data_IF_254727255682
#
_entry.id   IF_254727255682
#
_cell.length_a   1.000
_cell.length_b   1.000
_cell.length_c   1.000
_cell.angle_alpha   90.00
_cell.angle_beta   90.00
_cell.angle_gamma   90.00
#
_symmetry.space_group_name_H-M   'P 1'
#
loop_
_entity.id
_entity.type
_entity.pdbx_description
1 polymer ?
#
# COMPACT_ATOMS: atom_id res chain seq x y z
N UNK A 1 -4.83 6.53 -2.04
CA UNK A 1 -4.42 7.48 -3.43
C UNK A 1 -5.83 7.59 -4.04
N UNK A 2 -6.53 8.31 -4.88
CA UNK A 2 -7.27 8.28 -6.11
C UNK A 2 -6.81 8.00 -6.95
N UNK A 3 -7.13 7.37 -8.08
CA UNK A 3 -7.19 7.17 -9.88
C UNK A 3 -8.37 8.02 -10.40
N UNK A 4 -8.40 8.75 -11.33
CA UNK A 4 -9.29 8.84 -12.19
C UNK A 4 -10.16 7.82 -13.06
N UNK A 5 -11.17 7.24 -12.70
CA UNK A 5 -11.47 5.99 -13.80
C UNK A 5 -12.27 6.44 -14.94
N UNK A 6 -13.13 7.54 -14.74
CA UNK A 6 -13.85 8.28 -15.90
C UNK A 6 -13.60 9.29 -15.87
N UNK A 7 -13.77 10.17 -16.40
CA UNK A 7 -14.38 11.75 -17.22
C UNK A 7 -15.50 11.88 -18.01
N UNK A 8 -16.16 11.68 -17.80
CA UNK A 8 -17.53 12.34 -18.76
C UNK A 8 -17.99 13.91 -18.27
N UNK A 9 -18.11 14.57 -19.81
CA UNK A 9 -17.94 16.17 -19.69
C UNK A 9 -19.08 16.55 -20.95
N UNK A 10 -20.34 17.48 -20.26
CA UNK A 10 -21.54 17.67 -20.98
C UNK A 10 -20.99 19.22 -21.56
N UNK A 11 -21.12 19.79 -22.62
CA UNK A 11 -20.88 20.96 -22.88
C UNK A 11 -22.02 21.68 -23.28
N UNK A 12 -22.35 22.76 -22.73
CA UNK A 12 -23.48 23.50 -22.90
C UNK A 12 -23.38 24.54 -22.69
N UNK A 13 -24.54 25.39 -23.99
CA UNK A 13 -24.37 26.87 -24.49
C UNK A 13 -23.38 27.44 -24.66
N UNK A 14 -22.93 27.16 -26.19
CA UNK A 14 -22.25 27.60 -26.42
C UNK A 14 -22.06 30.00 -27.22
N UNK A 15 -20.92 30.18 -26.97
CA UNK A 15 -20.73 31.41 -27.42
C UNK A 15 -20.60 31.13 -29.29
N UNK A 16 -20.77 32.76 -29.99
CA UNK A 16 -20.84 32.34 -31.25
C UNK A 16 -19.89 31.79 -31.99
N UNK A 17 -18.70 31.34 -31.52
CA UNK A 17 -17.44 31.30 -32.13
C UNK A 17 -17.69 29.64 -31.59
N UNK A 18 -18.73 29.15 -31.36
CA UNK A 18 -18.80 27.49 -31.27
C UNK A 18 -17.73 27.01 -29.68
N UNK A 19 -17.20 28.07 -28.76
CA UNK A 19 -16.94 27.59 -27.54
C UNK A 19 -18.14 27.75 -26.62
N UNK A 20 -17.64 26.37 -25.44
CA UNK A 20 -18.82 26.40 -24.95
C UNK A 20 -18.70 27.36 -23.63
N UNK A 21 -19.65 28.10 -23.08
CA UNK A 21 -19.84 29.06 -22.01
C UNK A 21 -20.14 28.06 -20.60
N UNK A 22 -20.76 26.74 -20.84
CA UNK A 22 -20.87 26.20 -19.55
C UNK A 22 -20.57 24.78 -19.87
N UNK A 23 -19.92 24.37 -18.72
CA UNK A 23 -19.17 22.84 -19.06
C UNK A 23 -19.62 22.07 -17.22
N UNK A 24 -20.46 21.21 -18.01
CA UNK A 24 -21.42 20.12 -16.58
C UNK A 24 -20.23 18.95 -17.09
N UNK A 25 -19.65 18.34 -15.76
CA UNK A 25 -18.50 17.10 -15.86
C UNK A 25 -19.04 16.38 -14.59
N UNK A 26 -18.62 14.93 -14.75
CA UNK A 26 -18.81 13.73 -13.81
C UNK A 26 -17.64 13.55 -13.67
N UNK A 27 -16.80 13.44 -12.48
CA UNK A 27 -15.46 12.38 -12.73
C UNK A 27 -15.74 11.04 -11.60
N UNK A 28 -15.74 10.07 -11.77
CA UNK A 28 -15.61 8.81 -11.55
C UNK A 28 -13.93 8.70 -10.67
N UNK A 29 -14.06 8.57 -9.53
CA UNK A 29 -12.63 8.33 -9.01
C UNK A 29 -12.95 7.09 -8.19
N UNK A 30 -12.09 6.31 -8.47
CA UNK A 30 -11.56 5.27 -7.38
C UNK A 30 -10.31 4.86 -6.31
N UNK A 31 -10.87 5.16 -5.21
CA UNK A 31 -9.77 4.92 -4.20
C UNK A 31 -8.83 3.41 -4.66
N UNK A 32 -7.55 4.20 -4.35
CA UNK A 32 -6.58 3.31 -4.13
C UNK A 32 -6.41 3.19 -3.00
N UNK A 33 -5.97 2.11 -1.85
CA UNK A 33 -5.73 1.78 -0.69
C UNK A 33 -4.12 1.03 -0.94
N UNK A 34 -3.12 1.66 -0.50
CA UNK A 34 -2.06 0.99 -0.28
C UNK A 34 -1.68 -0.12 -0.06
N UNK A 35 -2.77 -0.82 1.22
CA UNK A 35 -2.81 -1.68 2.06
C UNK A 35 -2.85 -2.87 1.90
N UNK A 36 -2.45 -3.60 1.26
CA UNK A 36 -2.33 -4.94 1.38
C UNK A 36 -1.44 -5.58 1.13
N UNK A 37 -0.27 -5.09 -0.10
CA UNK A 37 1.10 -5.07 -0.56
C UNK A 37 1.79 -4.98 0.60
N UNK A 38 1.68 -3.72 0.96
CA UNK A 38 2.51 -2.90 2.26
C UNK A 38 2.38 -4.25 4.02
N UNK A 39 1.05 -4.60 3.94
CA UNK A 39 0.86 -4.88 5.38
C UNK A 39 1.74 -6.86 4.71
N UNK A 40 1.64 -7.18 3.76
CA UNK A 40 2.50 -8.44 3.85
C UNK A 40 3.61 -8.33 3.58
N UNK A 41 4.35 -7.37 3.05
CA UNK A 41 5.75 -6.96 3.01
C UNK A 41 6.33 -7.21 4.36
N UNK A 42 5.66 -6.46 5.65
CA UNK A 42 5.62 -5.86 6.58
C UNK A 42 5.87 -7.16 7.66
N UNK A 43 4.41 -7.97 7.54
CA UNK A 43 4.09 -9.12 7.94
C UNK A 43 5.61 -10.15 7.84
N UNK A 44 6.25 -10.53 6.65
CA UNK A 44 7.04 -11.35 6.58
C UNK A 44 8.14 -10.97 6.53
N UNK A 45 8.12 -9.72 6.65
CA UNK A 45 9.14 -8.90 7.78
C UNK A 45 9.05 -9.38 9.23
N UNK A 46 8.38 -9.03 9.68
CA UNK A 46 8.26 -9.37 10.93
C UNK A 46 8.28 -10.93 11.51
N UNK A 47 7.67 -11.47 10.53
CA UNK A 47 8.08 -13.02 10.81
C UNK A 47 9.04 -14.21 10.66
N UNK A 48 10.32 -12.98 9.62
CA UNK A 48 11.52 -13.38 9.67
C UNK A 48 11.98 -12.90 10.77
N UNK A 49 12.18 -11.64 11.21
CA UNK A 49 12.47 -11.17 12.29
C UNK A 49 12.59 -12.03 13.45
N UNK A 50 11.56 -12.44 13.95
CA UNK A 50 10.71 -13.34 15.06
C UNK A 50 11.49 -15.12 14.46
N UNK A 51 11.70 -15.30 13.88
CA UNK A 51 12.44 -16.43 13.50
C UNK A 51 13.62 -16.37 13.85
N UNK A 52 14.12 -15.31 13.65
CA UNK A 52 15.82 -14.59 13.36
C UNK A 52 16.07 -14.98 15.27
N UNK A 53 15.04 -14.20 15.52
CA UNK A 53 15.39 -13.86 17.21
C UNK A 53 15.27 -15.45 17.78
N UNK A 54 14.44 -16.21 17.80
CA UNK A 54 14.06 -17.81 18.01
C UNK A 54 15.29 -18.41 17.73
N UNK A 55 15.92 -18.40 16.69
CA UNK A 55 17.25 -19.12 16.38
C UNK A 55 18.19 -18.48 17.42
N UNK A 56 18.63 -16.92 17.19
CA UNK A 56 19.38 -16.60 18.26
C UNK A 56 19.26 -16.31 20.11
N UNK A 57 17.95 -16.55 20.35
CA UNK A 57 17.67 -17.29 21.49
C UNK A 57 18.23 -18.46 22.02
N UNK A 58 17.83 -19.53 20.93
CA UNK A 58 18.44 -20.93 21.15
C UNK A 58 19.99 -21.28 20.95
N UNK A 59 20.58 -20.56 20.18
CA UNK A 59 22.06 -20.37 20.24
C UNK A 59 22.77 -20.15 21.34
N UNK A 60 22.33 -19.09 22.04
CA UNK A 60 22.76 -18.30 23.32
C UNK A 60 22.37 -19.47 24.61
N UNK A 61 21.28 -19.83 24.46
CA UNK A 61 21.10 -21.14 25.55
C UNK A 61 21.78 -22.53 25.29
N UNK A 62 22.29 -22.64 23.89
CA UNK A 62 22.93 -23.69 23.58
C UNK A 62 24.12 -23.47 23.85
N UNK A 63 24.97 -22.55 23.86
CA UNK A 63 26.17 -22.42 24.02
C UNK A 63 26.34 -21.98 25.78
N UNK A 64 25.47 -21.33 26.22
CA UNK A 64 25.59 -20.97 27.80
C UNK A 64 25.69 -23.02 28.37
N UNK A 65 24.69 -23.46 27.89
CA UNK A 65 24.86 -25.15 28.51
C UNK A 65 25.73 -25.71 28.35
N UNK A 66 26.47 -25.60 27.18
CA UNK A 66 27.39 -25.86 26.49
C UNK A 66 29.11 -25.70 27.36
N UNK A 67 28.72 -24.21 27.27
CA UNK A 67 29.92 -24.20 28.06
C UNK A 67 29.75 -24.39 30.09
N UNK A 68 28.47 -24.98 30.03
CA UNK A 68 28.59 -24.78 31.46
C UNK A 68 28.48 -26.80 31.46
N UNK A 69 28.73 -27.42 30.39
CA UNK A 69 28.89 -28.84 30.92
C UNK A 69 30.44 -29.36 30.43
N UNK A 70 31.25 -28.33 30.38
CA UNK A 70 32.53 -28.74 29.99
C UNK A 70 33.62 -28.31 31.35
#
# INVERSE_FOLDING_TARGET
MYIVETVSTTHTEFFSDGAARKIDFTLSLKRVDESLTAMFGDLNKQASELLGSAGNLTDKLQGALGGLTA
#
